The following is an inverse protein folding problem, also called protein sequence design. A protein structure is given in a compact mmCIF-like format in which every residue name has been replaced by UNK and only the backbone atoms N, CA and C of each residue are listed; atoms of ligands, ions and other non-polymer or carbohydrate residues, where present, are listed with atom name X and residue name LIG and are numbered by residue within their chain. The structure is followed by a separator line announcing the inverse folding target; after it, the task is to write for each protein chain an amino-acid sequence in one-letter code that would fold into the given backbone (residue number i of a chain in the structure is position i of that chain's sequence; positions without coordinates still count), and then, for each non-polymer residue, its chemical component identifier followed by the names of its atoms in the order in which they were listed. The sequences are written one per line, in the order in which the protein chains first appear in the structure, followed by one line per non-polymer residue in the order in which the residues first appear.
data_IF_060666377943
#
_entry.id   IF_060666377943
#
_cell.length_a   1.000
_cell.length_b   1.000
_cell.length_c   1.000
_cell.angle_alpha   90.00
_cell.angle_beta   90.00
_cell.angle_gamma   90.00
#
_symmetry.space_group_name_H-M   'P 1'
#
loop_
_entity.id
_entity.type
_entity.pdbx_description
1 polymer ?
#
# COMPACT_ATOMS: atom_id res chain seq x y z
N UNK A 1 -15.78 47.01 63.19
CA UNK A 1 -16.38 46.06 61.16
C UNK A 1 -16.83 44.61 60.98
N UNK A 2 -18.55 44.66 61.36
CA UNK A 2 -18.55 43.01 60.84
C UNK A 2 -18.14 42.80 59.63
N UNK A 3 -17.53 42.21 59.28
CA UNK A 3 -17.42 41.71 57.58
C UNK A 3 -18.31 40.41 57.70
N UNK A 4 -19.06 40.42 56.66
CA UNK A 4 -20.79 39.87 56.31
C UNK A 4 -19.64 38.68 55.97
N UNK A 5 -20.41 37.04 56.68
CA UNK A 5 -20.37 36.12 57.02
C UNK A 5 -20.42 35.74 55.51
N UNK A 6 -21.86 36.35 54.73
CA UNK A 6 -22.64 35.72 53.65
C UNK A 6 -21.41 36.41 52.65
N UNK A 7 -20.68 37.34 52.40
CA UNK A 7 -20.00 37.67 51.53
C UNK A 7 -19.11 36.49 50.81
N UNK A 8 -18.45 35.93 52.45
CA UNK A 8 -17.48 34.52 51.92
C UNK A 8 -18.07 33.40 51.57
N UNK A 9 -19.33 33.12 51.72
CA UNK A 9 -19.77 32.18 51.20
C UNK A 9 -20.34 32.24 50.02
N UNK A 10 -20.63 33.49 49.37
CA UNK A 10 -20.99 34.01 48.06
C UNK A 10 -19.85 33.16 47.06
N UNK A 11 -18.42 34.06 47.49
CA UNK A 11 -17.48 33.83 46.63
C UNK A 11 -17.00 31.97 46.94
N UNK A 12 -16.76 31.77 47.95
CA UNK A 12 -16.39 30.29 47.62
C UNK A 12 -17.70 29.55 46.61
N UNK A 13 -18.71 29.68 46.96
CA UNK A 13 -20.54 29.08 45.75
C UNK A 13 -19.39 29.88 44.20
N UNK A 14 -19.24 30.53 44.06
CA UNK A 14 -19.31 31.28 42.56
C UNK A 14 -17.97 30.72 42.18
N UNK A 15 -16.80 29.96 43.09
CA UNK A 15 -15.54 29.56 42.66
C UNK A 15 -15.88 28.21 41.99
N UNK A 16 -16.75 27.47 43.21
CA UNK A 16 -16.87 26.27 43.13
C UNK A 16 -17.79 26.18 41.55
N UNK A 17 -18.57 26.83 41.00
CA UNK A 17 -19.51 27.05 40.02
C UNK A 17 -18.38 27.39 38.45
N UNK A 18 -17.74 28.24 39.02
CA UNK A 18 -16.54 28.09 37.54
C UNK A 18 -15.90 27.07 37.20
N UNK A 19 -15.38 26.18 38.22
CA UNK A 19 -14.81 25.14 38.49
C UNK A 19 -15.66 24.07 37.65
N UNK A 20 -17.01 23.69 38.14
CA UNK A 20 -17.74 22.74 37.40
C UNK A 20 -17.81 22.95 35.71
N UNK A 21 -18.38 24.22 35.55
CA UNK A 21 -18.66 25.12 34.04
C UNK A 21 -17.37 24.79 33.39
N UNK A 22 -15.81 24.88 33.52
CA UNK A 22 -15.17 24.92 32.79
C UNK A 22 -14.68 23.02 32.63
N UNK A 23 -15.13 22.08 33.66
CA UNK A 23 -14.37 21.32 33.75
C UNK A 23 -15.67 19.78 32.56
N UNK A 24 -16.99 20.36 32.42
CA UNK A 24 -17.94 19.96 31.51
C UNK A 24 -17.03 20.00 30.29
N UNK A 25 -16.60 21.37 30.06
CA UNK A 25 -16.40 21.90 28.85
C UNK A 25 -15.10 21.27 27.94
N UNK A 26 -14.21 20.74 28.99
CA UNK A 26 -13.05 20.37 28.43
C UNK A 26 -12.91 18.60 28.38
N UNK A 27 -14.23 18.00 28.99
CA UNK A 27 -14.09 16.62 28.79
C UNK A 27 -14.81 16.71 28.02
N UNK A 28 -15.59 17.41 27.27
CA UNK A 28 -16.59 17.16 25.74
C UNK A 28 -15.59 17.70 24.79
N UNK A 29 -14.88 18.42 25.24
CA UNK A 29 -13.64 18.57 24.05
C UNK A 29 -12.13 17.23 24.08
N UNK A 30 -12.02 17.05 24.95
CA UNK A 30 -11.23 15.65 25.14
C UNK A 30 -11.67 14.37 24.60
N UNK A 31 -13.23 14.50 24.60
CA UNK A 31 -14.41 13.75 24.35
C UNK A 31 -14.14 13.92 22.45
N UNK A 32 -14.48 14.89 21.87
CA UNK A 32 -14.08 15.00 20.82
C UNK A 32 -13.02 15.02 19.92
N UNK A 33 -12.37 15.46 20.47
CA UNK A 33 -10.65 15.00 19.86
C UNK A 33 -10.48 13.96 19.99
N UNK A 34 -10.76 12.90 20.81
CA UNK A 34 -10.36 11.78 21.09
C UNK A 34 -11.47 10.51 19.93
N UNK A 35 -12.95 11.29 19.18
CA UNK A 35 -13.49 10.64 18.50
C UNK A 35 -13.15 10.98 16.93
N UNK A 36 -12.68 11.98 17.12
CA UNK A 36 -11.95 12.63 15.29
C UNK A 36 -10.77 12.04 15.32
N UNK A 37 -9.71 11.45 16.60
CA UNK A 37 -8.52 10.46 16.45
C UNK A 37 -8.48 9.07 15.91
N UNK A 38 -9.73 8.75 16.61
CA UNK A 38 -10.32 6.86 16.32
C UNK A 38 -11.02 7.41 15.08
N UNK A 39 -11.34 7.83 14.41
CA UNK A 39 -12.28 8.18 12.99
C UNK A 39 -10.90 8.29 12.03
N UNK A 40 -9.64 9.07 12.24
CA UNK A 40 -8.78 9.58 11.79
C UNK A 40 -7.53 8.44 11.29
N UNK A 41 -7.70 7.40 12.78
CA UNK A 41 -6.84 6.30 12.53
C UNK A 41 -7.60 5.05 12.06
N UNK A 42 -8.89 4.95 11.68
CA UNK A 42 -9.74 4.03 11.42
C UNK A 42 -9.57 3.98 9.62
N UNK A 43 -9.80 5.62 9.46
CA UNK A 43 -9.47 5.66 7.72
C UNK A 43 -8.35 5.64 7.74
N UNK A 44 -7.01 6.10 7.90
CA UNK A 44 -5.54 5.84 7.67
C UNK A 44 -5.33 4.10 7.32
N UNK A 45 -5.67 3.50 8.59
CA UNK A 45 -5.67 1.81 8.92
C UNK A 45 -6.39 0.99 7.33
N UNK A 46 -7.88 1.59 7.03
CA UNK A 46 -8.77 1.30 5.72
C UNK A 46 -7.85 1.83 4.22
N UNK A 47 -7.28 2.73 4.11
CA UNK A 47 -5.88 3.22 3.59
C UNK A 47 -4.79 2.39 2.81
N UNK A 48 -4.31 2.03 4.34
CA UNK A 48 -3.10 1.35 4.65
C UNK A 48 -3.41 -0.05 3.67
N UNK A 49 -4.35 -0.83 4.48
CA UNK A 49 -5.19 -2.02 3.86
C UNK A 49 -5.21 -1.97 2.17
N UNK A 50 -5.82 -1.15 2.13
CA UNK A 50 -6.36 -0.83 0.65
C UNK A 50 -4.91 -0.83 -0.28
N UNK A 51 -4.14 0.17 -0.03
CA UNK A 51 -2.72 -0.05 -0.62
C UNK A 51 -1.75 -1.49 -0.75
N UNK A 52 -2.09 -2.29 0.98
CA UNK A 52 -1.38 -3.25 0.55
C UNK A 52 -2.09 -4.82 -0.11
N UNK A 53 -2.99 -4.46 -0.29
CA UNK A 53 -4.11 -5.53 -1.60
C UNK A 53 -4.11 -5.04 -2.84
N UNK A 54 -3.58 -3.79 -3.11
CA UNK A 54 -3.76 -2.97 -4.61
C UNK A 54 -2.01 -3.13 -4.85
N UNK A 55 -1.28 -3.31 -4.25
CA UNK A 55 0.33 -2.67 -4.26
C UNK A 55 1.29 -4.13 -3.88
N UNK A 56 1.19 -3.98 -2.78
CA UNK A 56 2.40 -4.69 -1.61
C UNK A 56 2.04 -6.39 -2.20
N UNK A 57 1.44 -6.83 -1.39
CA UNK A 57 0.66 -8.10 -1.98
C UNK A 57 0.74 -9.10 -3.43
N UNK A 58 0.31 -8.35 -4.15
CA UNK A 58 0.50 -8.47 -6.22
C UNK A 58 1.96 -8.28 -6.50
N UNK A 59 2.50 -7.41 -5.73
CA UNK A 59 4.02 -7.04 -6.33
C UNK A 59 5.06 -8.42 -5.79
N UNK A 60 4.66 -8.77 -4.12
CA UNK A 60 5.36 -9.94 -3.71
C UNK A 60 5.10 -11.51 -4.04
N UNK A 61 4.13 -11.49 -4.48
CA UNK A 61 3.54 -12.64 -5.83
C UNK A 61 4.42 -12.50 -6.96
N UNK A 62 4.22 -11.07 -7.90
CA UNK A 62 5.13 -10.93 -8.97
C UNK A 62 6.72 -11.21 -8.19
N UNK A 63 7.20 -10.83 -7.53
CA UNK A 63 8.69 -10.83 -7.27
C UNK A 63 9.01 -12.09 -7.12
N UNK A 64 8.28 -13.02 -6.25
CA UNK A 64 8.34 -14.89 -6.28
C UNK A 64 8.57 -15.28 -7.83
N UNK A 65 7.36 -15.11 -8.89
CA UNK A 65 7.45 -15.18 -10.37
C UNK A 65 9.08 -15.32 -10.54
N UNK A 66 9.68 -14.12 -10.44
CA UNK A 66 10.76 -13.60 -11.01
C UNK A 66 11.90 -14.28 -10.52
N UNK A 67 11.83 -14.37 -9.41
CA UNK A 67 13.23 -14.97 -8.88
C UNK A 67 12.97 -16.54 -8.72
N UNK A 68 11.97 -17.36 -9.10
CA UNK A 68 11.76 -18.88 -9.47
C UNK A 68 11.65 -18.88 -10.71
N UNK A 69 11.86 -17.97 -11.60
CA UNK A 69 11.75 -18.00 -13.38
C UNK A 69 12.74 -19.07 -13.86
N UNK A 70 13.92 -18.96 -13.31
CA UNK A 70 15.73 -19.47 -13.81
C UNK A 70 15.27 -21.48 -13.82
N UNK A 71 14.67 -21.16 -12.48
CA UNK A 71 14.46 -22.83 -11.94
C UNK A 71 13.03 -23.80 -12.89
N UNK A 72 11.97 -22.91 -13.00
CA UNK A 72 10.53 -23.43 -13.64
C UNK A 72 10.45 -23.32 -14.97
N UNK A 73 9.71 -24.46 -15.43
CA UNK A 73 9.64 -24.49 -16.84
C UNK A 73 8.30 -23.32 -17.42
N UNK A 74 8.56 -23.09 -18.34
CA UNK A 74 7.25 -22.01 -18.89
C UNK A 74 6.24 -22.35 -18.91
N UNK A 75 5.87 -22.94 -18.63
CA UNK A 75 4.19 -22.82 -18.66
C UNK A 75 3.99 -22.80 -17.28
N UNK A 76 4.80 -23.43 -16.36
CA UNK A 76 4.33 -23.11 -14.77
C UNK A 76 4.65 -21.42 -15.02
N UNK A 77 5.68 -21.21 -14.95
CA UNK A 77 5.85 -19.80 -15.26
C UNK A 77 4.98 -18.80 -15.52
N UNK A 78 4.02 -19.03 -17.02
CA UNK A 78 2.84 -18.42 -17.37
C UNK A 78 1.81 -18.50 -16.83
N UNK A 79 1.61 -20.25 -15.91
CA UNK A 79 0.33 -20.18 -14.97
C UNK A 79 0.66 -19.42 -14.11
N UNK A 80 1.58 -19.15 -13.04
CA UNK A 80 1.49 -18.39 -11.95
C UNK A 80 1.10 -16.75 -12.88
N UNK A 81 1.52 -16.06 -13.95
CA UNK A 81 1.23 -14.99 -14.30
C UNK A 81 -0.04 -14.84 -14.12
N UNK A 82 -0.75 -16.21 -14.76
CA UNK A 82 -2.21 -15.81 -15.43
C UNK A 82 -3.00 -15.96 -13.76
N UNK A 83 -2.93 -16.69 -13.01
CA UNK A 83 -3.27 -16.20 -11.31
C UNK A 83 -2.96 -15.13 -11.46
N UNK A 84 -1.95 -14.42 -10.89
CA UNK A 84 -1.62 -13.23 -10.95
C UNK A 84 -2.83 -11.79 -11.56
N UNK A 85 -3.01 -12.32 -12.75
CA UNK A 85 -3.74 -11.44 -13.30
C UNK A 85 -4.95 -11.56 -12.83
N UNK A 86 -5.52 -12.87 -12.64
CA UNK A 86 -7.12 -13.54 -12.17
C UNK A 86 -7.14 -12.66 -10.61
N UNK A 87 -6.13 -12.97 -10.00
CA UNK A 87 -6.53 -11.90 -8.67
C UNK A 87 -6.56 -10.45 -8.92
N UNK A 88 -5.90 -10.35 -9.88
CA UNK A 88 -5.43 -8.66 -10.24
C UNK A 88 -6.47 -7.80 -11.35
N UNK A 89 -7.39 -8.19 -11.87
CA UNK A 89 -7.48 -8.29 -13.23
C UNK A 89 -8.05 -6.94 -14.32
N UNK A 90 -8.07 -5.78 -12.66
CA UNK A 90 -7.73 -4.06 -13.45
C UNK A 90 -6.61 -3.50 -12.39
N UNK A 91 -5.26 -4.00 -13.39
CA UNK A 91 -4.03 -3.66 -11.75
C UNK A 91 -2.97 -3.17 -13.19
N UNK A 92 -2.08 -2.29 -12.45
CA UNK A 92 -0.33 -2.23 -12.95
C UNK A 92 0.23 -3.53 -13.25
N UNK A 93 -0.63 -4.76 -12.89
CA UNK A 93 -0.28 -5.82 -12.27
C UNK A 93 -0.25 -6.76 -13.31
N UNK A 94 -2.06 -6.90 -14.10
CA UNK A 94 -2.38 -7.25 -15.20
C UNK A 94 -1.25 -6.90 -16.57
N UNK A 95 -1.13 -5.52 -16.52
CA UNK A 95 -0.57 -4.94 -17.64
C UNK A 95 1.11 -5.85 -17.64
N UNK A 96 2.03 -5.55 -16.45
CA UNK A 96 3.06 -6.18 -16.66
C UNK A 96 2.79 -7.58 -16.28
N UNK A 97 2.27 -8.37 -15.98
CA UNK A 97 2.05 -9.87 -16.38
C UNK A 97 1.54 -10.29 -17.85
N UNK A 98 1.53 -9.59 -18.53
CA UNK A 98 0.72 -10.17 -19.93
C UNK A 98 2.15 -9.72 -20.62
N UNK A 99 2.70 -8.75 -20.37
CA UNK A 99 4.13 -8.39 -21.31
C UNK A 99 5.32 -9.30 -20.86
N UNK A 100 5.28 -10.15 -19.40
CA UNK A 100 6.56 -11.03 -19.23
C UNK A 100 5.78 -12.38 -19.74
N UNK A 101 4.70 -12.60 -19.75
CA UNK A 101 3.91 -13.84 -20.67
C UNK A 101 4.45 -14.13 -21.76
N UNK A 102 4.11 -12.50 -22.69
CA UNK A 102 4.37 -12.85 -24.12
C UNK A 102 6.31 -12.99 -24.68
N UNK A 103 6.69 -12.33 -23.15
CA UNK A 103 7.94 -12.61 -23.20
C UNK A 103 8.82 -14.01 -23.11
N UNK A 104 7.76 -14.94 -21.94
CA UNK A 104 8.14 -16.02 -21.74
C UNK A 104 8.02 -16.78 -23.48
N UNK A 105 6.85 -16.54 -23.89
CA UNK A 105 5.92 -17.85 -25.23
C UNK A 105 7.55 -17.23 -26.04
N UNK A 106 8.03 -16.49 -26.51
CA UNK A 106 8.94 -16.06 -27.30
C UNK A 106 10.54 -16.54 -27.14
N UNK A 107 10.86 -16.88 -26.03
CA UNK A 107 11.69 -17.61 -25.21
C UNK A 107 11.81 -19.00 -25.22
N UNK A 108 10.72 -19.64 -24.93
CA UNK A 108 10.05 -20.84 -24.56
C UNK A 108 11.26 -22.01 -25.69
N UNK A 109 11.52 -21.66 -26.56
CA UNK A 109 12.18 -22.70 -27.32
C UNK A 109 13.50 -23.22 -26.51
N UNK A 110 13.97 -21.73 -26.02
CA UNK A 110 15.25 -21.89 -24.86
C UNK A 110 15.55 -22.55 -23.87
N UNK A 111 13.95 -23.04 -23.56
CA UNK A 111 14.00 -24.01 -22.17
C UNK A 111 13.68 -24.97 -22.42
N UNK A 112 15.05 -26.45 -21.66
CA UNK A 112 14.78 -27.56 -21.67
C UNK A 112 14.80 -28.41 -20.56
N UNK A 113 14.07 -29.51 -20.84
CA UNK A 113 13.97 -30.21 -19.27
C UNK A 113 15.42 -30.52 -18.53
N UNK A 114 15.71 -30.73 -19.40
CA UNK A 114 17.36 -31.72 -18.41
C UNK A 114 18.31 -30.16 -18.50
N UNK A 115 18.68 -28.87 -19.03
CA UNK A 115 19.30 -28.02 -18.46
C UNK A 115 18.40 -26.41 -18.18
N UNK A 116 17.20 -26.35 -18.19
CA UNK A 116 16.80 -24.78 -18.07
C UNK A 116 16.61 -24.25 -19.25
N UNK A 117 16.81 -23.16 -18.82
CA UNK A 117 16.81 -21.40 -19.69
C UNK A 117 18.61 -21.76 -20.30
N UNK A 118 18.30 -21.80 -21.66
CA UNK A 118 19.56 -21.66 -22.34
C UNK A 118 19.61 -19.95 -23.03
N UNK A 119 19.77 -19.41 -22.61
CA UNK A 119 19.66 -17.99 -23.19
C UNK A 119 21.28 -17.55 -23.57
N UNK A 120 22.40 -18.67 -23.31
CA UNK A 120 23.09 -18.36 -23.92
C UNK A 120 24.03 -18.13 -25.20
N UNK A 121 23.13 -18.86 -26.08
CA UNK A 121 23.23 -19.08 -27.66
C UNK A 121 22.37 -18.36 -28.47
N UNK A 122 21.82 -17.23 -27.97
CA UNK A 122 20.60 -16.31 -28.55
C UNK A 122 21.70 -15.31 -29.32
N UNK A 123 21.11 -15.31 -30.18
CA UNK A 123 22.57 -14.33 -31.21
C UNK A 123 21.91 -13.10 -30.58
N UNK A 124 23.30 -12.45 -30.49
CA UNK A 124 22.97 -11.10 -29.84
C UNK A 124 22.84 -10.15 -31.09
N UNK A 125 21.26 -10.17 -31.45
CA UNK A 125 21.22 -9.08 -32.27
C UNK A 125 22.00 -7.45 -31.82
N UNK A 126 22.71 -6.91 -33.03
CA UNK A 126 22.95 -5.63 -32.45
C UNK A 126 21.75 -4.81 -31.80
N UNK A 127 21.98 -3.93 -30.75
CA UNK A 127 21.76 -2.94 -30.47
C UNK A 127 21.02 -2.17 -31.74
N UNK A 128 19.99 -2.27 -31.96
CA UNK A 128 19.96 -0.93 -32.52
C UNK A 128 19.40 -0.06 -31.99
N UNK A 129 20.02 1.12 -31.89
CA UNK A 129 19.43 2.29 -30.90
C UNK A 129 18.21 2.16 -30.78
N UNK A 130 17.77 1.98 -29.22
CA UNK A 130 16.43 2.63 -28.71
C UNK A 130 15.56 3.22 -29.73
N UNK A 131 15.02 3.83 -30.04
CA UNK A 131 13.77 5.06 -30.08
C UNK A 131 14.23 5.91 -28.67
N UNK A 132 15.25 7.06 -28.57
CA UNK A 132 14.95 7.84 -27.44
C UNK A 132 13.23 7.82 -27.35
N UNK A 133 13.00 7.25 -26.19
CA UNK A 133 11.88 8.06 -25.91
C UNK A 133 12.23 9.14 -24.92
N UNK A 134 12.07 10.46 -25.40
CA UNK A 134 12.13 11.61 -24.36
C UNK A 134 11.43 11.75 -23.73
N UNK A 135 12.04 11.53 -22.51
CA UNK A 135 11.01 11.99 -20.96
C UNK A 135 11.06 13.56 -21.44
N UNK A 136 9.79 14.34 -21.53
CA UNK A 136 9.79 15.51 -21.58
C UNK A 136 9.81 16.39 -19.66
N UNK A 137 11.16 16.36 -19.56
CA UNK A 137 11.19 17.01 -17.76
C UNK A 137 12.34 16.54 -17.20
N UNK A 138 13.42 15.80 -18.05
CA UNK A 138 14.49 14.96 -17.47
C UNK A 138 15.78 16.18 -17.89
#
# INVERSE_FOLDING_TARGET
MKKSKNQLSILLFLSLFCVFTNCEKEDDFLSKELNELKNSNKKLNAELDSLKKLYINPFKQYENIVLDESKNNPDSIINEYEKLIKNHPNSFWKHESERRIKNIEKRKKYWTKKNGWKLNDIPKKPLNDEQSISCPGC
#
